data_IF_376850033080
#
_entry.id   IF_376850033080
#
_cell.length_a   1.000
_cell.length_b   1.000
_cell.length_c   1.000
_cell.angle_alpha   90.00
_cell.angle_beta   90.00
_cell.angle_gamma   90.00
#
_symmetry.space_group_name_H-M   'P 1'
#
loop_
_entity.id
_entity.type
_entity.pdbx_description
1 polymer ?
#
# COMPACT_ATOMS: atom_id res chain seq x y z
N UNK A 1 49.52 -16.57 61.45
CA UNK A 1 49.57 -15.62 60.62
C UNK A 1 49.76 -16.15 59.29
N UNK A 2 48.23 -15.70 58.67
CA UNK A 2 48.26 -16.16 57.51
C UNK A 2 49.06 -15.31 56.08
N UNK A 3 49.77 -15.69 55.58
CA UNK A 3 50.12 -15.09 53.93
C UNK A 3 49.97 -14.98 53.04
N UNK A 4 49.39 -13.55 52.85
CA UNK A 4 48.19 -13.27 51.93
C UNK A 4 49.68 -13.08 50.33
N UNK A 5 49.23 -14.50 49.75
CA UNK A 5 49.74 -14.85 48.18
C UNK A 5 49.54 -13.49 47.03
N UNK A 6 50.30 -12.13 47.41
CA UNK A 6 49.88 -11.45 46.34
C UNK A 6 50.01 -11.88 44.72
N UNK A 7 49.35 -11.69 43.82
CA UNK A 7 49.21 -12.03 42.36
C UNK A 7 50.79 -11.34 41.58
N UNK A 8 50.89 -12.32 40.81
CA UNK A 8 51.93 -12.29 40.13
C UNK A 8 52.39 -11.14 38.55
N UNK A 9 53.19 -10.31 38.34
CA UNK A 9 52.58 -9.65 37.18
C UNK A 9 51.67 -10.61 35.83
N UNK A 10 52.56 -11.75 35.63
CA UNK A 10 51.90 -13.11 34.59
C UNK A 10 50.74 -13.16 34.76
N UNK A 11 50.59 -13.36 36.10
CA UNK A 11 48.84 -13.62 35.99
C UNK A 11 47.95 -12.32 36.13
N UNK A 12 48.34 -11.01 35.71
CA UNK A 12 47.43 -10.06 35.75
C UNK A 12 47.48 -9.92 34.51
N UNK A 13 48.79 -10.34 33.43
CA UNK A 13 48.49 -9.95 32.41
C UNK A 13 47.64 -10.83 31.84
N UNK A 14 47.66 -12.30 32.00
CA UNK A 14 47.23 -13.31 31.51
C UNK A 14 45.27 -12.90 31.48
N UNK A 15 45.15 -12.86 32.57
CA UNK A 15 43.64 -12.33 33.06
C UNK A 15 43.36 -11.52 32.20
N UNK A 16 44.03 -9.69 31.90
CA UNK A 16 43.79 -9.37 31.27
C UNK A 16 43.39 -10.15 29.42
N UNK A 17 45.02 -10.21 29.25
CA UNK A 17 44.38 -11.05 27.83
C UNK A 17 43.26 -11.53 27.35
N UNK A 18 42.71 -12.56 28.91
CA UNK A 18 41.41 -13.51 28.62
C UNK A 18 40.06 -12.64 28.95
N UNK A 19 40.43 -11.48 29.27
CA UNK A 19 39.09 -10.87 29.68
C UNK A 19 38.90 -10.00 28.49
N UNK A 20 39.79 -9.77 27.84
CA UNK A 20 40.11 -8.54 26.56
C UNK A 20 39.38 -9.27 25.41
N UNK A 21 39.56 -10.68 25.29
CA UNK A 21 39.10 -11.70 24.20
C UNK A 21 38.08 -12.06 24.57
N UNK A 22 37.40 -12.50 25.40
CA UNK A 22 35.84 -12.57 26.18
C UNK A 22 35.09 -11.25 25.66
N UNK A 23 35.46 -10.01 25.73
CA UNK A 23 34.70 -8.78 25.63
C UNK A 23 34.61 -8.86 24.23
N UNK A 24 35.79 -8.77 23.28
CA UNK A 24 35.58 -8.73 21.77
C UNK A 24 34.35 -10.13 21.10
N UNK A 25 34.45 -11.09 21.86
CA UNK A 25 33.90 -11.98 21.36
C UNK A 25 32.00 -11.86 21.45
N UNK A 26 31.83 -11.32 22.52
CA UNK A 26 30.71 -10.66 23.38
C UNK A 26 29.98 -9.51 22.44
N UNK A 27 31.03 -8.96 22.37
CA UNK A 27 30.91 -7.45 21.51
C UNK A 27 30.21 -7.94 19.74
N UNK A 28 30.96 -8.77 19.36
CA UNK A 28 30.83 -9.26 18.12
C UNK A 28 29.67 -10.15 18.02
N UNK A 29 29.13 -10.96 19.06
CA UNK A 29 27.96 -11.33 19.05
C UNK A 29 26.81 -10.47 19.46
N UNK A 30 26.64 -9.07 20.53
CA UNK A 30 25.73 -7.78 20.58
C UNK A 30 25.81 -7.40 19.49
N UNK A 31 27.36 -7.44 18.34
CA UNK A 31 26.70 -6.43 17.33
C UNK A 31 26.05 -7.18 16.26
N UNK A 32 25.98 -8.28 15.72
CA UNK A 32 25.24 -9.49 15.33
C UNK A 32 23.96 -9.33 15.41
N UNK A 33 23.51 -9.08 16.70
CA UNK A 33 22.59 -9.37 16.82
C UNK A 33 21.80 -7.81 16.89
N UNK A 34 21.87 -7.29 17.14
CA UNK A 34 21.53 -5.75 16.99
C UNK A 34 21.52 -5.82 15.53
N UNK A 35 22.18 -5.78 14.58
CA UNK A 35 22.29 -6.17 13.03
C UNK A 35 21.03 -7.03 12.76
N UNK A 36 20.81 -7.92 13.18
CA UNK A 36 19.75 -8.89 12.74
C UNK A 36 18.23 -8.22 13.32
N UNK A 37 18.11 -7.51 14.29
CA UNK A 37 17.06 -7.16 14.88
C UNK A 37 16.55 -6.08 14.16
N UNK A 38 17.35 -5.06 13.89
CA UNK A 38 16.99 -3.67 12.86
C UNK A 38 16.37 -4.14 11.91
N UNK A 39 17.02 -5.28 10.94
CA UNK A 39 16.45 -5.52 9.74
C UNK A 39 15.60 -6.65 9.63
N UNK A 40 15.01 -7.15 10.75
CA UNK A 40 13.76 -7.67 10.98
C UNK A 40 12.29 -6.58 10.98
N UNK A 41 12.73 -5.31 12.20
CA UNK A 41 11.92 -4.84 12.58
C UNK A 41 11.42 -4.17 11.26
N UNK A 42 12.34 -3.39 10.43
CA UNK A 42 11.92 -2.70 9.71
C UNK A 42 11.29 -3.66 8.32
N UNK A 43 11.24 -4.80 8.21
CA UNK A 43 11.03 -5.69 7.20
C UNK A 43 9.60 -5.33 7.57
N UNK A 44 9.33 -5.76 9.41
CA UNK A 44 7.94 -5.66 9.78
C UNK A 44 7.41 -4.86 9.60
N UNK A 45 7.51 -3.44 9.63
CA UNK A 45 6.79 -2.48 9.32
C UNK A 45 6.62 -2.07 7.87
N UNK A 46 7.47 -1.99 7.18
CA UNK A 46 7.04 -2.28 5.72
C UNK A 46 5.81 -3.38 5.48
N UNK A 47 5.86 -4.38 5.90
CA UNK A 47 5.01 -5.74 5.54
C UNK A 47 3.32 -4.89 6.78
N UNK A 48 3.77 -4.17 7.73
CA UNK A 48 2.47 -3.40 8.67
C UNK A 48 1.61 -2.58 7.59
N UNK A 49 2.53 -1.94 6.45
CA UNK A 49 1.93 -0.60 6.01
C UNK A 49 1.28 -1.34 4.88
N UNK A 50 1.83 -2.43 4.13
CA UNK A 50 1.69 -2.92 2.67
C UNK A 50 0.00 -3.87 2.95
N UNK A 51 -0.06 -4.55 3.66
CA UNK A 51 -1.20 -5.76 3.39
C UNK A 51 -2.83 -4.98 4.14
N UNK A 52 -2.31 -4.00 5.11
CA UNK A 52 -3.65 -3.10 5.95
C UNK A 52 -4.06 -1.83 4.22
N UNK A 53 -2.65 -1.54 3.81
CA UNK A 53 -3.05 -1.35 2.13
C UNK A 53 -3.68 -1.54 1.32
N UNK A 54 -3.52 -2.82 0.84
CA UNK A 54 -3.65 -4.05 0.36
C UNK A 54 -5.08 -4.03 0.95
N UNK A 55 -6.09 -4.23 1.80
CA UNK A 55 -6.92 -5.02 2.44
C UNK A 55 -7.68 -3.63 1.97
N UNK A 56 -7.44 -3.11 2.48
CA UNK A 56 -8.51 -1.54 2.33
C UNK A 56 -8.87 -1.16 0.91
N UNK A 57 -7.53 -1.26 0.12
CA UNK A 57 -8.03 -0.96 -1.19
C UNK A 57 -9.18 -2.22 -2.01
N UNK A 58 -9.02 -2.92 -1.63
CA UNK A 58 -9.36 -3.81 -1.91
C UNK A 58 -10.97 -4.44 -1.42
N UNK A 59 -10.85 -3.94 -0.30
CA UNK A 59 -12.53 -3.26 0.42
C UNK A 59 -13.33 -2.67 -0.53
N UNK A 60 -12.76 -1.42 -0.48
CA UNK A 60 -13.42 -0.61 -1.25
C UNK A 60 -13.76 -0.73 -2.56
N UNK A 61 -12.48 -1.30 -3.63
CA UNK A 61 -12.76 -1.08 -4.95
C UNK A 61 -13.76 -2.44 -5.10
N UNK A 62 -14.16 -3.51 -4.20
CA UNK A 62 -15.06 -4.45 -3.81
C UNK A 62 -16.38 -4.16 -4.11
N UNK A 63 -16.49 -2.97 -3.67
CA UNK A 63 -18.01 -2.41 -3.43
C UNK A 63 -18.07 -1.19 -4.72
N UNK A 64 -17.10 -1.21 -5.07
CA UNK A 64 -17.30 -0.41 -6.68
C UNK A 64 -18.58 -0.68 -7.39
N UNK A 65 -19.63 0.59 -7.45
CA UNK A 65 -20.67 0.55 -8.26
C UNK A 65 -21.92 0.02 -7.74
N UNK A 66 -22.27 -0.15 -6.36
CA UNK A 66 -23.15 -0.25 -5.49
C UNK A 66 -24.14 1.08 -5.36
N UNK A 67 -25.27 0.67 -5.98
CA UNK A 67 -26.14 1.60 -6.07
C UNK A 67 -27.39 0.50 -5.45
N UNK A 68 -27.92 0.96 -4.24
CA UNK A 68 -28.98 0.31 -3.89
C UNK A 68 -30.26 0.34 -4.23
N UNK A 69 -30.72 1.81 -4.35
CA UNK A 69 -31.35 2.78 -4.45
C UNK A 69 -31.86 2.76 -5.84
N UNK A 70 -31.65 2.01 -6.90
CA UNK A 70 -31.41 1.95 -8.21
C UNK A 70 -31.87 2.97 -8.99
N UNK A 71 -31.05 4.44 -8.26
CA UNK A 71 -30.94 5.87 -8.99
C UNK A 71 -30.65 5.98 -10.21
N UNK A 72 -31.16 6.20 -11.01
CA UNK A 72 -30.97 6.83 -12.39
C UNK A 72 -29.66 7.97 -12.72
N UNK A 73 -28.59 8.07 -13.58
CA UNK A 73 -27.69 9.07 -13.03
C UNK A 73 -27.08 9.58 -12.01
N UNK A 74 -26.96 8.21 -11.38
CA UNK A 74 -26.27 8.07 -9.88
C UNK A 74 -24.55 8.74 -10.15
N UNK A 75 -23.93 8.17 -10.80
CA UNK A 75 -22.20 7.83 -11.14
C UNK A 75 -22.25 9.93 -11.65
N UNK A 76 -21.02 10.64 -10.82
CA UNK A 76 -20.62 11.83 -10.96
C UNK A 76 -19.24 11.52 -11.68
N UNK A 77 -18.57 13.13 -12.20
CA UNK A 77 -17.64 13.31 -12.56
C UNK A 77 -16.72 12.97 -11.32
N UNK A 78 -15.19 12.27 -11.74
CA UNK A 78 -14.36 12.11 -10.82
C UNK A 78 -13.51 13.58 -10.70
N UNK A 79 -13.90 14.46 -11.74
CA UNK A 79 -12.99 15.94 -11.21
C UNK A 79 -13.35 16.64 -10.35
N UNK A 80 -14.80 16.02 -9.91
CA UNK A 80 -15.52 17.20 -9.01
C UNK A 80 -17.02 16.63 -8.03
N UNK A 81 -16.93 15.77 -8.31
CA UNK A 81 -18.00 14.55 -7.52
C UNK A 81 -19.53 15.43 -6.92
N UNK A 82 -20.09 16.06 -8.20
CA UNK A 82 -20.71 16.90 -8.17
C UNK A 82 -21.44 17.21 -9.21
N UNK A 83 -20.76 16.79 -10.15
CA UNK A 83 -21.67 17.34 -11.44
C UNK A 83 -21.49 15.64 -12.11
N UNK A 84 -22.93 15.08 -12.90
CA UNK A 84 -23.40 13.78 -13.61
C UNK A 84 -21.68 13.73 -14.49
N UNK A 85 -21.77 12.28 -14.64
CA UNK A 85 -20.07 11.62 -15.14
C UNK A 85 -20.83 12.06 -16.67
N UNK A 86 -19.94 11.72 -17.61
CA UNK A 86 -20.14 12.27 -18.99
C UNK A 86 -20.64 11.06 -19.51
N UNK A 87 -20.11 9.94 -19.06
CA UNK A 87 -20.72 8.40 -19.01
C UNK A 87 -20.98 7.43 -18.14
N UNK A 88 -22.46 7.45 -17.89
CA UNK A 88 -22.81 6.73 -17.14
C UNK A 88 -23.07 5.15 -17.46
N UNK A 89 -22.73 4.56 -18.41
CA UNK A 89 -22.13 3.43 -18.90
C UNK A 89 -20.58 2.79 -17.63
N UNK A 90 -20.02 3.58 -17.17
CA UNK A 90 -19.00 3.30 -16.64
C UNK A 90 -19.24 3.41 -15.05
N UNK A 91 -20.56 3.09 -14.63
CA UNK A 91 -21.33 3.11 -13.41
C UNK A 91 -19.86 3.55 -12.12
N UNK A 92 -19.87 2.76 -11.75
CA UNK A 92 -19.00 3.09 -10.09
C UNK A 92 -17.73 3.07 -10.22
N UNK A 93 -17.20 3.11 -11.59
CA UNK A 93 -15.70 2.55 -12.07
C UNK A 93 -15.75 4.36 -13.19
N UNK A 94 -15.23 5.54 -12.54
CA UNK A 94 -14.97 6.64 -13.13
C UNK A 94 -13.55 6.96 -13.94
N UNK A 95 -12.90 6.24 -13.70
CA UNK A 95 -11.19 6.32 -13.82
C UNK A 95 -10.76 4.76 -13.79
N UNK A 96 -10.21 4.47 -14.70
CA UNK A 96 -9.46 3.12 -14.61
C UNK A 96 -8.28 3.44 -15.28
N UNK A 97 -7.15 3.40 -15.40
CA UNK A 97 -5.59 3.18 -15.38
C UNK A 97 -4.58 1.97 -15.29
N UNK A 98 -3.80 2.06 -15.69
CA UNK A 98 -2.10 0.88 -14.85
C UNK A 98 -1.90 1.93 -13.37
N UNK A 99 -2.09 3.38 -13.41
CA UNK A 99 -1.41 3.97 -11.86
C UNK A 99 -2.55 4.44 -11.17
N UNK A 100 -3.88 4.52 -11.69
CA UNK A 100 -4.74 5.45 -11.00
C UNK A 100 -5.98 4.95 -11.26
N UNK A 101 -7.05 4.55 -10.31
CA UNK A 101 -8.65 3.96 -10.13
C UNK A 101 -9.31 4.70 -9.59
N UNK A 102 -10.49 5.33 -9.94
CA UNK A 102 -11.41 6.19 -9.17
C UNK A 102 -13.23 5.12 -9.54
N UNK A 103 -13.41 4.68 -7.94
CA UNK A 103 -14.44 4.28 -7.47
C UNK A 103 -15.24 4.87 -6.90
N UNK A 104 -16.85 4.58 -7.56
CA UNK A 104 -17.86 5.26 -6.36
C UNK A 104 -19.13 4.21 -5.87
N UNK A 105 -19.73 4.46 -5.14
CA UNK A 105 -20.53 3.90 -4.41
C UNK A 105 -21.19 4.12 -3.54
N UNK A 106 -22.97 4.17 -3.32
CA UNK A 106 -23.92 4.85 -2.50
C UNK A 106 -24.04 4.16 -1.07
N UNK A 107 -23.13 4.20 -0.16
CA UNK A 107 -22.95 3.49 0.76
C UNK A 107 -23.78 3.60 2.06
N UNK A 108 -24.03 4.94 2.08
CA UNK A 108 -24.70 5.28 3.12
C UNK A 108 -25.09 7.15 2.84
N UNK A 109 -26.02 7.12 3.94
CA UNK A 109 -26.72 8.90 3.36
C UNK A 109 -26.57 9.34 4.21
N UNK A 110 -26.73 10.71 4.18
CA UNK A 110 -25.84 12.09 5.89
C UNK A 110 -26.44 11.32 6.56
N UNK A 111 -25.64 11.84 7.31
CA UNK A 111 -25.50 11.83 9.06
C UNK A 111 -25.39 10.26 9.03
N UNK A 112 -25.16 9.50 8.51
CA UNK A 112 -24.77 8.26 8.70
C UNK A 112 -25.68 7.09 8.38
N UNK A 113 -27.02 7.84 7.58
CA UNK A 113 -28.26 7.41 7.47
C UNK A 113 -28.30 6.15 6.28
N UNK A 114 -29.19 5.15 6.35
CA UNK A 114 -29.18 3.86 4.70
C UNK A 114 -28.41 4.72 3.60
N UNK A 115 -28.01 3.97 2.58
CA UNK A 115 -27.92 4.82 1.08
C UNK A 115 -28.95 5.74 0.24
N UNK A 116 -28.70 6.85 -0.07
CA UNK A 116 -30.37 7.79 -0.34
C UNK A 116 -30.11 8.16 -1.71
N UNK A 117 -28.77 7.45 -2.75
CA UNK A 117 -28.83 7.40 -4.20
C UNK A 117 -28.72 8.78 -4.22
N UNK A 118 -27.11 9.33 -3.78
CA UNK A 118 -26.58 10.28 -4.16
C UNK A 118 -24.76 10.09 -3.91
N UNK A 119 -24.45 10.80 -4.35
CA UNK A 119 -23.10 10.40 -4.09
C UNK A 119 -22.25 11.77 -3.33
N UNK A 120 -22.86 12.34 -2.27
CA UNK A 120 -22.19 13.50 -1.90
C UNK A 120 -21.44 12.98 -0.44
N UNK A 121 -21.97 11.70 0.05
CA UNK A 121 -21.51 11.56 1.55
C UNK A 121 -20.29 11.27 1.78
N UNK A 122 -19.51 10.95 2.61
CA UNK A 122 -18.09 10.49 3.20
C UNK A 122 -18.00 8.94 2.63
N UNK A 123 -16.64 9.09 1.87
CA UNK A 123 -16.11 8.02 0.96
C UNK A 123 -17.36 7.23 0.02
N UNK A 124 -17.83 7.45 -0.87
CA UNK A 124 -18.75 7.36 -1.74
C UNK A 124 -17.67 7.30 -3.14
N UNK A 125 -17.14 8.67 -3.25
CA UNK A 125 -16.32 8.91 -4.38
C UNK A 125 -14.97 8.34 -3.79
N UNK A 126 -13.69 7.71 -4.43
CA UNK A 126 -13.01 7.24 -3.89
C UNK A 126 -11.73 7.22 -5.22
N UNK A 127 -10.64 8.06 -5.12
CA UNK A 127 -9.52 7.87 -5.62
C UNK A 127 -8.12 7.57 -5.36
N UNK A 128 -7.37 6.40 -6.08
CA UNK A 128 -6.18 6.13 -5.76
C UNK A 128 -5.32 6.37 -6.94
N UNK A 129 -4.22 6.92 -6.49
CA UNK A 129 -3.75 7.72 -7.30
C UNK A 129 -2.22 7.05 -7.12
N UNK A 130 -0.96 6.49 -8.07
CA UNK A 130 0.09 6.18 -7.93
C UNK A 130 1.00 7.34 -8.32
N UNK A 131 1.85 7.89 -7.58
CA UNK A 131 2.87 8.94 -8.38
C UNK A 131 4.26 8.52 -8.41
N UNK A 132 4.74 7.54 -9.54
CA UNK A 132 5.71 7.47 -10.06
C UNK A 132 6.92 8.24 -9.80
N UNK A 133 6.98 9.54 -9.72
CA UNK A 133 8.12 10.41 -9.68
C UNK A 133 8.63 10.24 -8.06
N UNK A 134 7.50 10.57 -7.53
CA UNK A 134 7.95 10.69 -5.65
C UNK A 134 7.73 9.17 -5.13
N UNK A 135 7.12 7.82 -5.66
CA UNK A 135 6.86 6.75 -5.27
C UNK A 135 6.19 6.53 -4.08
N UNK A 136 4.82 7.24 -4.08
CA UNK A 136 4.18 6.85 -3.32
C UNK A 136 2.53 6.76 -3.86
N UNK A 137 1.68 6.28 -3.02
CA UNK A 137 0.18 5.74 -3.33
C UNK A 137 -0.44 7.00 -2.79
N UNK A 138 -1.47 7.81 -3.27
CA UNK A 138 -2.63 8.37 -2.27
C UNK A 138 -3.57 7.96 -2.61
N UNK A 139 -4.39 8.63 -1.54
CA UNK A 139 -6.09 8.19 -1.53
C UNK A 139 -6.90 9.51 -0.97
N UNK A 140 -7.89 10.13 -2.05
CA UNK A 140 -8.77 10.88 -2.20
C UNK A 140 -9.92 10.17 -1.72
N UNK A 141 -10.88 11.28 -0.92
CA UNK A 141 -11.90 10.97 -0.77
C UNK A 141 -12.86 12.04 -1.26
N UNK A 142 -14.73 11.88 -2.06
CA UNK A 142 -15.19 13.25 -2.35
C UNK A 142 -14.33 14.20 -3.01
N UNK A 143 -13.81 13.78 -3.76
CA UNK A 143 -12.70 14.92 -4.71
C UNK A 143 -12.29 16.19 -3.59
N UNK A 144 -12.05 15.68 -2.89
CA UNK A 144 -10.80 16.70 -1.54
C UNK A 144 -9.49 15.98 -1.88
N UNK A 145 -8.99 17.02 -1.08
CA UNK A 145 -6.94 16.97 -1.28
C UNK A 145 -6.65 15.71 -1.31
N UNK A 146 -5.80 15.07 -2.49
CA UNK A 146 -5.31 13.55 -2.22
C UNK A 146 -4.40 13.35 -1.01
N UNK A 147 -4.16 12.56 0.07
CA UNK A 147 -3.43 11.92 0.80
C UNK A 147 -2.37 11.13 0.96
N UNK A 148 -1.19 11.23 1.66
CA UNK A 148 -0.45 9.97 1.58
C UNK A 148 -1.07 9.06 1.98
N UNK A 149 -1.14 7.62 1.32
CA UNK A 149 -2.04 6.20 1.47
C UNK A 149 -0.71 5.43 1.70
N UNK A 150 0.16 4.87 0.60
CA UNK A 150 1.68 3.95 0.98
C UNK A 150 2.40 4.81 1.04
N UNK A 151 3.47 5.19 2.02
CA UNK A 151 4.85 5.47 1.38
C UNK A 151 3.89 7.08 1.99
N UNK A 152 5.50 8.18 1.55
CA UNK A 152 4.82 9.39 1.58
C UNK A 152 5.59 10.57 0.58
N UNK A 153 5.61 11.13 0.40
CA UNK A 153 6.58 12.58 -0.57
C UNK A 153 8.16 12.31 0.09
N UNK A 154 8.75 12.48 -1.11
CA UNK A 154 10.74 12.57 -0.67
C UNK A 154 10.61 13.43 0.30
N UNK A 155 11.27 13.28 1.17
CA UNK A 155 11.41 14.44 2.79
C UNK A 155 10.46 14.12 3.70
N UNK A 156 9.32 13.57 3.61
CA UNK A 156 8.81 13.23 4.48
C UNK A 156 9.34 12.10 5.37
N UNK A 157 8.94 11.47 6.62
CA UNK A 157 9.08 10.08 7.12
C UNK A 157 7.79 8.98 6.14
N UNK A 158 8.60 8.03 6.00
CA UNK A 158 8.08 7.11 5.28
C UNK A 158 8.83 5.66 5.34
N UNK A 159 8.34 4.87 6.06
CA UNK A 159 8.77 3.23 6.12
C UNK A 159 9.33 2.76 4.46
N UNK A 160 8.16 2.97 3.74
CA UNK A 160 8.03 2.51 2.46
C UNK A 160 8.03 3.02 1.13
N UNK A 161 8.91 3.32 -0.11
CA UNK A 161 8.78 3.66 -0.96
C UNK A 161 7.56 2.55 -2.10
N UNK A 162 6.86 2.77 -2.50
CA UNK A 162 6.23 2.19 -3.89
C UNK A 162 7.02 2.14 -5.60
N UNK A 163 7.79 1.36 -5.68
CA UNK A 163 8.33 1.27 -6.68
C UNK A 163 8.01 0.15 -8.17
N UNK A 164 6.68 0.60 -8.21
CA UNK A 164 5.86 0.48 -9.18
C UNK A 164 6.21 0.62 -10.34
N UNK A 165 6.52 1.70 -10.86
CA UNK A 165 7.07 2.91 -12.03
C UNK A 165 8.60 1.81 -11.99
N UNK A 166 9.47 2.14 -11.50
CA UNK A 166 10.63 1.46 -11.64
C UNK A 166 11.11 0.00 -12.06
N UNK A 167 10.09 -0.91 -11.88
CA UNK A 167 10.04 -2.11 -12.18
C UNK A 167 8.77 -2.44 -13.24
N UNK A 168 8.29 -1.40 -13.81
CA UNK A 168 7.52 -1.08 -14.77
C UNK A 168 6.32 -2.46 -14.49
N UNK A 169 5.59 -2.03 -13.21
CA UNK A 169 4.54 -3.32 -12.70
C UNK A 169 3.44 -2.42 -12.62
N UNK A 170 2.18 -2.42 -13.44
CA UNK A 170 1.63 -2.16 -13.63
C UNK A 170 0.59 -2.20 -12.05
N UNK A 171 0.26 -1.20 -11.10
CA UNK A 171 -0.49 -0.92 -9.99
C UNK A 171 -1.65 -1.95 -10.28
N UNK A 172 -2.73 -0.87 -11.59
CA UNK A 172 -3.77 -2.24 -11.94
C UNK A 172 -3.75 -2.79 -13.02
N UNK A 173 -4.24 -3.73 -12.70
CA UNK A 173 -4.51 -4.72 -14.37
C UNK A 173 -6.17 -5.00 -13.72
N UNK A 174 -6.72 -4.70 -15.22
CA UNK A 174 -8.01 -5.05 -15.41
C UNK A 174 -8.74 -6.46 -15.84
N UNK A 175 -9.59 -6.88 -15.90
CA UNK A 175 -9.55 -8.63 -16.54
C UNK A 175 -11.41 -8.40 -17.16
N UNK A 176 -12.08 -8.58 -18.11
CA UNK A 176 -13.41 -9.36 -18.37
C UNK A 176 -13.54 -10.32 -18.02
N UNK A 177 -14.84 -10.49 -18.07
CA UNK A 177 -15.83 -11.54 -17.56
C UNK A 177 -15.52 -12.94 -18.06
N UNK A 178 -14.46 -12.70 -18.92
CA UNK A 178 -14.01 -14.02 -20.26
C UNK A 178 -12.75 -14.37 -19.33
N UNK A 179 -12.27 -13.37 -18.16
CA UNK A 179 -10.94 -13.70 -17.54
C UNK A 179 -9.77 -13.21 -18.53
N UNK A 180 -9.95 -12.25 -20.05
CA UNK A 180 -8.96 -12.36 -20.42
C UNK A 180 -8.82 -10.27 -20.10
N UNK A 181 -7.16 -10.45 -19.79
CA UNK A 181 -7.07 -9.02 -19.68
C UNK A 181 -7.50 -7.88 -20.08
N UNK A 182 -7.61 -6.90 -19.67
CA UNK A 182 -7.99 -5.61 -20.71
C UNK A 182 -7.34 -4.82 -21.18
N UNK A 183 -6.83 -4.67 -22.36
CA UNK A 183 -5.44 -3.83 -22.58
C UNK A 183 -5.80 -2.41 -22.26
N UNK A 184 -4.65 -1.94 -21.91
CA UNK A 184 -4.68 0.03 -21.22
C UNK A 184 -5.01 0.69 -22.88
N UNK A 185 -5.20 0.24 -23.49
CA UNK A 185 -5.92 1.21 -25.35
C UNK A 185 -7.18 0.88 -25.09
N UNK A 186 -7.58 -0.23 -24.44
CA UNK A 186 -8.62 -0.01 -24.70
C UNK A 186 -9.77 0.65 -22.76
N UNK A 187 -8.79 1.20 -22.58
CA UNK A 187 -9.59 2.01 -21.69
C UNK A 187 -9.49 3.27 -21.61
N UNK A 188 -10.72 4.37 -21.67
CA UNK A 188 -12.12 3.92 -20.46
C UNK A 188 -12.90 3.08 -21.53
N UNK A 189 -12.73 3.12 -22.65
CA UNK A 189 -14.08 2.66 -22.69
C UNK A 189 -14.75 1.22 -22.83
N UNK A 190 -13.61 0.30 -22.48
CA UNK A 190 -13.80 -1.00 -22.43
C UNK A 190 -14.36 -1.39 -20.42
N UNK A 191 -14.31 -0.16 -19.78
CA UNK A 191 -14.91 -0.46 -18.03
C UNK A 191 -15.77 -0.84 -17.64
N UNK A 192 -17.25 -0.23 -18.77
CA UNK A 192 -18.23 -1.72 -18.78
C UNK A 192 -17.56 -2.88 -18.80
N UNK A 193 -17.08 -3.40 -19.15
CA UNK A 193 -16.71 -4.88 -19.43
C UNK A 193 -15.53 -5.46 -18.15
N UNK A 194 -15.39 -4.48 -17.05
CA UNK A 194 -14.48 -5.16 -15.54
C UNK A 194 -15.20 -5.79 -15.17
N UNK A 195 -14.33 -7.07 -14.92
CA UNK A 195 -15.04 -8.06 -13.84
C UNK A 195 -14.17 -8.24 -12.80
N UNK A 196 -12.94 -8.08 -13.41
CA UNK A 196 -12.07 -8.47 -11.92
C UNK A 196 -10.55 -7.54 -12.05
N UNK A 197 -10.31 -7.21 -10.95
CA UNK A 197 -9.08 -6.20 -10.89
C UNK A 197 -7.71 -6.76 -9.83
N UNK A 198 -6.83 -7.13 -10.34
CA UNK A 198 -5.70 -6.81 -9.95
C UNK A 198 -4.98 -6.05 -9.63
N UNK A 199 -4.83 -5.76 -8.23
CA UNK A 199 -3.42 -5.14 -7.46
C UNK A 199 -2.36 -4.99 -7.35
N UNK A 200 -1.36 -4.83 -8.00
CA UNK A 200 0.21 -5.52 -7.43
C UNK A 200 1.14 -4.13 -6.87
N UNK A 201 1.50 -4.41 -5.35
CA UNK A 201 2.32 -3.62 -4.77
C UNK A 201 3.66 -3.93 -5.10
N UNK A 202 4.38 -3.28 -5.07
CA UNK A 202 6.19 -3.73 -5.43
C UNK A 202 6.15 -2.57 -4.40
N UNK A 203 7.03 -2.48 -3.14
CA UNK A 203 7.24 -1.57 -2.22
C UNK A 203 9.20 -1.74 -2.24
N UNK A 204 9.99 -1.01 -1.62
CA UNK A 204 11.09 -1.52 -0.85
C UNK A 204 10.96 -0.22 0.67
N UNK A 205 11.52 -1.07 1.44
CA UNK A 205 12.15 -0.46 2.58
C UNK A 205 12.95 1.16 2.25
N UNK A 206 12.29 2.20 2.87
CA UNK A 206 12.90 3.62 3.02
C UNK A 206 14.43 3.45 3.07
N UNK A 207 15.00 2.69 4.37
CA UNK A 207 16.28 2.27 4.91
C UNK A 207 16.93 1.53 3.99
N UNK A 208 18.18 1.67 3.84
CA UNK A 208 19.15 1.11 3.23
C UNK A 208 19.42 -0.59 4.59
N UNK A 209 19.30 -1.46 4.19
CA UNK A 209 19.61 -3.14 5.24
C UNK A 209 21.22 -2.74 5.85
N UNK A 210 21.32 -2.58 6.92
CA UNK A 210 22.74 -2.74 7.07
C UNK A 210 23.34 -4.11 6.79
N UNK A 211 22.69 -5.04 7.03
CA UNK A 211 23.30 -6.38 6.64
C UNK A 211 23.63 -6.69 5.36
N UNK A 212 22.82 -5.75 4.42
CA UNK A 212 23.13 -6.14 2.81
C UNK A 212 23.64 -4.79 1.91
N UNK A 213 23.38 -4.03 2.53
CA UNK A 213 23.79 -2.55 1.98
C UNK A 213 22.75 -2.76 0.71
N UNK A 214 21.61 -3.10 0.68
CA UNK A 214 20.42 -2.82 -0.27
C UNK A 214 19.16 -2.71 0.93
N UNK A 215 18.08 -1.96 -0.18
CA UNK A 215 17.02 -1.88 0.33
C UNK A 215 16.21 -3.09 0.06
N UNK A 216 15.04 -3.67 1.09
CA UNK A 216 14.55 -4.47 1.16
C UNK A 216 12.94 -4.16 -0.02
N UNK A 217 13.22 -5.05 -1.00
CA UNK A 217 12.49 -5.54 -1.92
C UNK A 217 11.01 -6.30 -1.86
N UNK A 218 9.70 -5.86 -1.54
CA UNK A 218 8.58 -6.98 -1.32
C UNK A 218 7.51 -6.48 -2.21
N UNK A 219 7.15 -7.59 -2.85
CA UNK A 219 5.69 -7.56 -3.63
C UNK A 219 4.79 -8.23 -3.29
N UNK A 220 3.65 -7.85 -2.82
CA UNK A 220 2.57 -8.12 -3.00
C UNK A 220 1.12 -7.96 -3.73
N UNK A 221 0.34 -9.26 -4.12
CA UNK A 221 -0.86 -9.05 -5.12
C UNK A 221 -2.10 -9.16 -4.38
N UNK A 222 -3.28 -8.78 -4.92
CA UNK A 222 -4.46 -9.08 -4.88
C UNK A 222 -5.59 -9.15 -5.95
N UNK A 223 -6.44 -9.87 -5.74
CA UNK A 223 -7.09 -9.89 -7.00
C UNK A 223 -9.01 -9.46 -6.22
N UNK A 224 -9.47 -8.12 -6.81
CA UNK A 224 -10.93 -8.07 -6.33
C UNK A 224 -12.03 -7.81 -7.27
N UNK A 225 -12.74 -8.00 -7.29
CA UNK A 225 -14.68 -8.48 -8.07
C UNK A 225 -14.94 -7.78 -7.70
N UNK A 226 -15.23 -6.32 -8.22
CA UNK A 226 -16.30 -5.38 -8.20
C UNK A 226 -18.07 -5.94 -8.39
N UNK A 227 -18.17 -6.88 -7.41
CA UNK A 227 -19.82 -7.89 -7.79
C UNK A 227 -20.80 -6.56 -8.20
N UNK A 228 -21.00 -5.76 -7.91
CA UNK A 228 -22.33 -4.41 -8.35
C UNK A 228 -21.72 -3.81 -9.71
N UNK A 229 -20.73 -4.14 -9.95
CA UNK A 229 -19.97 -3.47 -11.70
C UNK A 229 -20.65 -4.28 -12.93
N UNK A 230 -20.86 -5.57 -12.21
CA UNK A 230 -21.08 -6.52 -13.54
C UNK A 230 -23.06 -6.70 -13.25
N UNK A 231 -23.73 -6.03 -12.71
CA UNK A 231 -25.26 -6.03 -12.59
C UNK A 231 -25.00 -4.61 -13.79
N UNK A 232 -26.35 -5.20 -14.81
CA UNK A 232 -27.24 -4.39 -15.23
C UNK A 232 -28.50 -3.75 -14.83
N UNK A 233 -28.98 -3.17 -14.65
CA UNK A 233 -30.15 -2.41 -13.83
C UNK A 233 -30.97 -1.84 -15.61
#
# INVERSE_FOLDING_TARGET
MKREKGFTLVELIITIAVTILLLVAVYGAVSSIQQSSAGLERKVAAQIDVKPALDLMALEISMASFNPTFTSNLWVSPSNCTSTSGNQEYKGIQEASASAITVEMDIRGPSGGNPDGMLGDPNEVIRYSYDSTNQYITRSTNCGTPQPFLGAMPGDTRAVRVINGTLNIPLFRYFDGSGTEISASSLPSAIPNIRRILITLAVETEEIDPTTGQRRRLIYSTSVIPRNHAIAY
#
